data_IF_857281169858
#
_entry.id   IF_857281169858
#
_cell.length_a   1.000
_cell.length_b   1.000
_cell.length_c   1.000
_cell.angle_alpha   90.00
_cell.angle_beta   90.00
_cell.angle_gamma   90.00
#
_symmetry.space_group_name_H-M   'P 1'
#
loop_
_entity.id
_entity.type
_entity.pdbx_description
1 polymer ?
2 polymer ?
3 water ?
#
# COMPACT_ATOMS: atom_id res chain seq x y z
N UNK A 1 13.21 -11.60 -8.55
CA UNK A 1 12.39 -10.80 -9.46
C UNK A 1 10.93 -10.82 -8.99
N UNK A 2 10.16 -9.78 -9.30
CA UNK A 2 8.79 -9.59 -8.73
C UNK A 2 7.82 -9.29 -9.86
N UNK A 3 6.62 -9.85 -9.71
CA UNK A 3 5.51 -9.51 -10.62
C UNK A 3 4.30 -9.21 -9.74
N UNK A 4 3.33 -8.52 -10.29
CA UNK A 4 2.14 -8.06 -9.53
C UNK A 4 0.89 -8.62 -10.17
N UNK A 5 -0.08 -8.96 -9.33
CA UNK A 5 -1.41 -9.40 -9.80
C UNK A 5 -2.48 -8.80 -8.90
N UNK A 6 -3.69 -8.69 -9.43
CA UNK A 6 -4.89 -8.34 -8.66
C UNK A 6 -6.14 -8.69 -9.46
N UNK A 7 -7.24 -8.70 -8.75
CA UNK A 7 -8.58 -8.84 -9.36
C UNK A 7 -8.99 -7.48 -9.92
N UNK A 8 -9.33 -7.40 -11.21
CA UNK A 8 -9.68 -6.12 -11.85
C UNK A 8 -10.90 -5.47 -11.20
N UNK A 9 -11.84 -6.25 -10.72
CA UNK A 9 -13.06 -5.70 -10.12
C UNK A 9 -12.71 -5.13 -8.75
N UNK A 10 -11.84 -5.82 -8.02
CA UNK A 10 -11.37 -5.28 -6.72
C UNK A 10 -10.65 -3.95 -6.93
N UNK A 11 -9.86 -3.84 -7.99
CA UNK A 11 -9.19 -2.57 -8.26
C UNK A 11 -10.22 -1.46 -8.50
N UNK A 12 -11.24 -1.75 -9.31
CA UNK A 12 -12.28 -0.72 -9.59
C UNK A 12 -13.00 -0.31 -8.31
N UNK A 13 -13.38 -1.27 -7.49
CA UNK A 13 -14.08 -0.95 -6.22
C UNK A 13 -13.15 -0.16 -5.32
N UNK A 14 -11.87 -0.53 -5.28
CA UNK A 14 -10.93 0.19 -4.39
C UNK A 14 -10.82 1.65 -4.83
N UNK A 15 -10.78 1.93 -6.12
CA UNK A 15 -10.71 3.29 -6.60
C UNK A 15 -12.01 4.04 -6.23
N UNK A 16 -13.15 3.40 -6.43
CA UNK A 16 -14.45 4.03 -6.07
C UNK A 16 -14.47 4.40 -4.59
N UNK A 17 -14.09 3.46 -3.72
CA UNK A 17 -14.30 3.64 -2.27
C UNK A 17 -13.22 4.50 -1.64
N UNK A 18 -11.97 4.30 -2.06
CA UNK A 18 -10.81 4.84 -1.34
C UNK A 18 -10.04 5.86 -2.15
N UNK A 19 -10.30 5.96 -3.45
CA UNK A 19 -9.60 6.92 -4.30
C UNK A 19 -8.20 6.52 -4.71
N UNK A 20 -7.77 5.28 -4.45
CA UNK A 20 -6.43 4.80 -4.81
C UNK A 20 -6.49 3.76 -5.92
N UNK A 21 -5.73 4.00 -6.97
CA UNK A 21 -5.53 3.02 -8.06
C UNK A 21 -4.57 1.92 -7.62
N UNK A 22 -4.88 0.67 -7.99
CA UNK A 22 -3.90 -0.42 -7.74
C UNK A 22 -2.63 -0.21 -8.57
N UNK A 23 -2.73 0.39 -9.75
CA UNK A 23 -1.52 0.66 -10.56
C UNK A 23 -0.59 1.65 -9.86
N UNK A 24 -1.14 2.50 -9.01
CA UNK A 24 -0.32 3.42 -8.18
C UNK A 24 0.10 2.73 -6.88
N UNK A 25 -0.72 1.84 -6.33
CA UNK A 25 -0.41 1.09 -5.11
C UNK A 25 0.83 0.25 -5.33
N UNK A 26 1.00 -0.33 -6.50
CA UNK A 26 2.22 -1.09 -6.84
C UNK A 26 3.47 -0.23 -6.66
N UNK A 27 3.37 1.06 -6.85
CA UNK A 27 4.56 1.91 -6.80
C UNK A 27 5.09 2.08 -5.38
N UNK A 28 4.39 1.67 -4.34
CA UNK A 28 4.97 1.75 -2.98
C UNK A 28 6.21 0.87 -2.92
N UNK A 29 6.31 -0.20 -3.70
CA UNK A 29 7.44 -1.14 -3.59
C UNK A 29 8.70 -0.55 -4.26
N UNK A 30 8.50 0.48 -5.10
CA UNK A 30 9.61 1.24 -5.75
C UNK A 30 10.10 2.35 -4.82
N UNK A 31 9.42 2.65 -3.73
CA UNK A 31 9.92 3.64 -2.74
C UNK A 31 10.92 2.91 -1.84
N UNK A 32 12.22 3.21 -1.85
CA UNK A 32 13.20 2.45 -1.06
C UNK A 32 12.90 2.53 0.44
N UNK A 33 12.09 3.49 0.88
CA UNK A 33 11.78 3.69 2.31
C UNK A 33 10.45 3.02 2.66
N UNK A 34 9.83 2.29 1.76
CA UNK A 34 8.56 1.64 2.13
C UNK A 34 8.71 0.80 3.41
N UNK A 35 7.63 0.75 4.20
CA UNK A 35 7.69 0.09 5.53
C UNK A 35 6.63 -1.00 5.55
N UNK A 36 7.00 -2.23 5.84
CA UNK A 36 6.14 -3.43 5.61
C UNK A 36 5.99 -4.19 6.92
N UNK A 37 4.79 -4.65 7.23
CA UNK A 37 4.52 -5.58 8.38
C UNK A 37 3.76 -6.82 7.92
N UNK A 38 4.07 -8.01 8.45
CA UNK A 38 3.48 -9.28 8.07
C UNK A 38 2.33 -9.50 9.04
N UNK A 39 1.18 -9.82 8.51
CA UNK A 39 -0.04 -10.05 9.31
C UNK A 39 -0.29 -11.54 9.58
N UNK A 40 -0.42 -12.35 8.55
CA UNK A 40 -0.81 -13.77 8.74
C UNK A 40 -0.52 -14.57 7.48
N UNK A 41 -0.50 -15.87 7.64
CA UNK A 41 -0.57 -16.84 6.54
C UNK A 41 -2.03 -17.00 6.17
N UNK A 42 -2.37 -16.87 4.90
CA UNK A 42 -3.79 -16.83 4.41
C UNK A 42 -3.82 -17.53 3.06
N UNK A 43 -4.52 -18.66 2.93
CA UNK A 43 -4.79 -19.28 1.61
C UNK A 43 -3.46 -19.51 0.89
N UNK A 44 -2.42 -19.98 1.59
CA UNK A 44 -1.15 -20.43 0.97
C UNK A 44 -0.12 -19.33 0.76
N UNK A 45 -0.35 -18.12 1.27
CA UNK A 45 0.54 -16.94 1.05
C UNK A 45 0.60 -16.12 2.33
N UNK A 46 1.56 -15.23 2.42
CA UNK A 46 1.65 -14.34 3.59
C UNK A 46 1.00 -13.02 3.25
N UNK A 47 0.14 -12.55 4.14
CA UNK A 47 -0.48 -11.22 4.02
C UNK A 47 0.41 -10.23 4.70
N UNK A 48 0.63 -9.10 4.05
CA UNK A 48 1.44 -8.00 4.52
C UNK A 48 0.70 -6.67 4.37
N UNK A 49 1.13 -5.65 5.06
CA UNK A 49 0.72 -4.26 4.80
C UNK A 49 1.96 -3.45 4.59
N UNK A 50 1.96 -2.57 3.62
CA UNK A 50 3.13 -1.74 3.26
C UNK A 50 2.70 -0.29 3.12
N UNK A 51 3.49 0.60 3.73
CA UNK A 51 3.37 2.06 3.57
C UNK A 51 4.42 2.58 2.60
N UNK A 52 4.03 3.40 1.66
CA UNK A 52 5.04 4.07 0.82
C UNK A 52 4.51 5.31 0.16
N UNK A 53 5.43 6.10 -0.33
CA UNK A 53 5.13 7.38 -0.98
C UNK A 53 4.95 7.14 -2.48
N UNK A 54 3.86 7.61 -3.07
CA UNK A 54 3.50 7.44 -4.50
C UNK A 54 3.65 8.77 -5.25
N UNK A 55 4.46 8.77 -6.31
CA UNK A 55 4.70 9.92 -7.21
C UNK A 55 5.14 11.14 -6.39
N UNK A 56 5.84 10.96 -5.29
CA UNK A 56 6.27 12.06 -4.44
C UNK A 56 5.14 12.82 -3.79
N UNK A 57 3.87 12.38 -3.90
CA UNK A 57 2.68 13.24 -3.60
C UNK A 57 1.97 12.71 -2.35
N UNK A 58 1.81 11.40 -2.17
CA UNK A 58 0.94 10.91 -1.07
C UNK A 58 1.44 9.57 -0.54
N UNK A 59 1.40 9.41 0.76
CA UNK A 59 1.68 8.13 1.44
C UNK A 59 0.43 7.27 1.45
N UNK A 60 0.58 6.09 0.88
CA UNK A 60 -0.53 5.12 0.85
C UNK A 60 -0.17 3.88 1.62
N UNK A 61 -1.21 3.25 2.16
CA UNK A 61 -1.16 1.94 2.83
C UNK A 61 -1.73 0.89 1.89
N UNK A 62 -0.97 -0.18 1.64
CA UNK A 62 -1.33 -1.25 0.70
C UNK A 62 -1.41 -2.57 1.42
N UNK A 63 -2.53 -3.23 1.34
CA UNK A 63 -2.73 -4.61 1.84
C UNK A 63 -2.47 -5.56 0.69
N UNK A 64 -1.60 -6.52 0.85
CA UNK A 64 -1.16 -7.38 -0.25
C UNK A 64 -0.75 -8.74 0.29
N UNK A 65 -0.50 -9.65 -0.61
CA UNK A 65 0.08 -10.93 -0.22
C UNK A 65 1.38 -11.06 -0.98
N UNK A 66 2.18 -12.03 -0.58
CA UNK A 66 3.45 -12.39 -1.25
C UNK A 66 3.50 -13.89 -1.40
N UNK A 67 3.88 -14.33 -2.58
CA UNK A 67 4.10 -15.76 -2.79
C UNK A 67 5.40 -15.95 -3.56
N UNK A 68 6.09 -17.05 -3.25
CA UNK A 68 7.41 -17.38 -3.83
C UNK A 68 7.22 -18.49 -4.85
N UNK A 69 7.59 -18.19 -6.09
CA UNK A 69 7.61 -19.20 -7.16
C UNK A 69 9.05 -19.50 -7.57
N UNK A 70 9.22 -20.38 -8.55
CA UNK A 70 10.56 -20.81 -9.02
C UNK A 70 11.20 -19.70 -9.85
N UNK A 71 12.08 -18.90 -9.24
CA UNK A 71 12.81 -17.84 -9.96
C UNK A 71 12.11 -16.49 -9.94
N UNK A 72 10.94 -16.38 -9.35
CA UNK A 72 10.23 -15.08 -9.26
C UNK A 72 9.25 -15.11 -8.12
N UNK A 73 8.90 -13.91 -7.64
CA UNK A 73 7.90 -13.69 -6.55
C UNK A 73 6.70 -13.00 -7.16
N UNK A 74 5.55 -13.19 -6.54
CA UNK A 74 4.31 -12.53 -6.96
C UNK A 74 3.72 -11.82 -5.78
N UNK A 75 3.43 -10.53 -5.92
CA UNK A 75 2.64 -9.74 -4.97
C UNK A 75 1.26 -9.54 -5.54
N UNK A 76 0.26 -9.95 -4.79
CA UNK A 76 -1.15 -9.70 -5.09
C UNK A 76 -1.64 -8.51 -4.29
N UNK A 77 -2.08 -7.48 -4.98
CA UNK A 77 -2.66 -6.29 -4.34
C UNK A 77 -4.10 -6.61 -3.98
N UNK A 78 -4.46 -6.35 -2.73
CA UNK A 78 -5.79 -6.68 -2.17
C UNK A 78 -6.60 -5.42 -1.85
N UNK A 79 -5.99 -4.40 -1.29
CA UNK A 79 -6.72 -3.16 -0.92
C UNK A 79 -5.69 -2.04 -0.77
N UNK A 80 -6.11 -0.81 -0.85
CA UNK A 80 -5.17 0.31 -0.64
C UNK A 80 -5.94 1.55 -0.25
N UNK A 81 -5.39 2.34 0.65
CA UNK A 81 -6.04 3.62 1.01
C UNK A 81 -4.99 4.63 1.43
N UNK A 82 -5.40 5.88 1.51
CA UNK A 82 -4.47 6.88 2.08
C UNK A 82 -4.06 6.47 3.49
N UNK A 83 -2.78 6.66 3.85
CA UNK A 83 -2.29 6.50 5.22
C UNK A 83 -2.87 7.62 6.11
N UNK A 84 -3.14 7.27 7.36
CA UNK A 84 -3.61 8.27 8.36
C UNK A 84 -2.42 8.81 9.16
N UNK A 85 -2.68 9.64 10.17
CA UNK A 85 -1.62 10.34 10.95
C UNK A 85 -0.63 9.36 11.59
N UNK A 86 -1.07 8.38 12.33
CA UNK A 86 -0.17 7.41 12.98
C UNK A 86 0.66 6.68 11.91
N UNK A 87 0.03 6.33 10.79
CA UNK A 87 0.72 5.50 9.77
C UNK A 87 1.77 6.37 9.06
N UNK A 88 1.44 7.60 8.73
CA UNK A 88 2.44 8.56 8.21
C UNK A 88 3.60 8.70 9.21
N UNK A 89 3.31 8.72 10.51
CA UNK A 89 4.36 8.92 11.54
C UNK A 89 5.33 7.73 11.53
N UNK A 90 4.83 6.50 11.41
CA UNK A 90 5.66 5.27 11.33
C UNK A 90 6.47 5.31 10.01
N UNK A 91 5.87 5.71 8.88
CA UNK A 91 6.54 5.80 7.55
C UNK A 91 7.72 6.79 7.61
N UNK A 92 7.54 7.95 8.22
CA UNK A 92 8.59 9.01 8.29
C UNK A 92 9.64 8.67 9.36
N UNK A 93 9.23 8.19 10.54
CA UNK A 93 10.13 8.18 11.74
C UNK A 93 10.35 6.78 12.31
N UNK A 94 9.60 5.77 11.90
CA UNK A 94 9.83 4.39 12.37
C UNK A 94 11.26 3.95 12.11
N UNK B 1 3.15 12.34 -15.33
CA UNK B 1 1.75 11.87 -15.31
C UNK B 1 0.92 12.83 -16.13
N UNK B 2 -0.18 12.34 -16.67
CA UNK B 2 -1.23 13.21 -17.23
C UNK B 2 -1.64 14.25 -16.18
N UNK B 3 -2.16 15.37 -16.61
CA UNK B 3 -2.67 16.42 -15.69
C UNK B 3 -3.80 15.86 -14.80
N UNK B 4 -4.68 15.04 -15.38
CA UNK B 4 -5.83 14.45 -14.64
C UNK B 4 -5.31 13.48 -13.57
N UNK B 5 -4.36 12.61 -13.90
CA UNK B 5 -3.83 11.65 -12.90
C UNK B 5 -3.13 12.40 -11.78
N UNK B 6 -2.28 13.36 -12.14
CA UNK B 6 -1.62 14.19 -11.11
C UNK B 6 -2.65 14.87 -10.19
N UNK B 7 -3.69 15.43 -10.79
CA UNK B 7 -4.77 16.07 -10.02
C UNK B 7 -5.42 15.07 -9.04
N UNK B 8 -5.63 13.82 -9.45
CA UNK B 8 -6.27 12.84 -8.54
C UNK B 8 -5.37 12.67 -7.31
N UNK B 9 -4.04 12.65 -7.51
CA UNK B 9 -3.10 12.34 -6.41
C UNK B 9 -3.00 13.56 -5.50
N UNK B 10 -3.06 14.73 -6.08
CA UNK B 10 -3.02 15.96 -5.26
C UNK B 10 -4.31 16.10 -4.43
N UNK B 11 -5.46 15.74 -4.98
CA UNK B 11 -6.74 15.71 -4.22
C UNK B 11 -6.61 14.71 -3.07
N UNK B 12 -6.06 13.53 -3.35
CA UNK B 12 -5.92 12.52 -2.28
C UNK B 12 -4.99 13.06 -1.19
N UNK B 13 -3.93 13.78 -1.56
CA UNK B 13 -2.93 14.35 -0.62
C UNK B 13 -3.60 15.37 0.32
N UNK B 14 -4.65 16.03 -0.15
CA UNK B 14 -5.41 17.06 0.64
C UNK B 14 -6.57 16.44 1.44
N UNK B 15 -6.86 15.16 1.29
CA UNK B 15 -7.94 14.50 2.06
C UNK B 15 -7.55 14.54 3.55
N UNK B 16 -8.47 14.92 4.44
CA UNK B 16 -8.29 14.87 5.92
C UNK B 16 -8.40 13.45 6.43
N UNK B 17 -7.80 13.19 7.57
CA UNK B 17 -7.92 11.84 8.18
C UNK B 17 -9.41 11.54 8.42
N UNK B 18 -10.26 12.55 8.63
CA UNK B 18 -11.70 12.27 8.91
C UNK B 18 -12.33 11.54 7.72
N UNK B 19 -11.79 11.77 6.53
CA UNK B 19 -12.36 11.31 5.25
C UNK B 19 -11.82 9.91 4.90
N UNK B 20 -10.91 9.37 5.69
CA UNK B 20 -10.40 8.00 5.38
C UNK B 20 -11.44 6.94 5.77
N UNK B 21 -11.63 5.94 4.93
CA UNK B 21 -12.55 4.80 5.14
C UNK B 21 -11.71 3.60 5.55
N UNK B 22 -11.82 3.14 6.79
CA UNK B 22 -11.09 1.98 7.36
C UNK B 22 -11.81 0.63 7.19
N UNK B 23 -12.82 0.54 6.35
CA UNK B 23 -13.66 -0.69 6.27
C UNK B 23 -12.93 -1.84 5.58
N UNK B 24 -11.87 -1.56 4.81
CA UNK B 24 -11.11 -2.67 4.17
C UNK B 24 -9.74 -2.86 4.83
N UNK B 25 -9.12 -1.79 5.31
CA UNK B 25 -7.83 -1.86 6.02
C UNK B 25 -8.01 -1.07 7.30
N UNK B 26 -8.23 -1.77 8.43
CA UNK B 26 -8.48 -1.07 9.68
C UNK B 26 -7.33 -0.15 10.13
N UNK B 27 -7.62 0.78 11.03
CA UNK B 27 -6.63 1.63 11.72
C UNK B 27 -5.72 0.73 12.54
N UNK B 28 -4.46 1.17 12.68
CA UNK B 28 -3.37 0.43 13.37
C UNK B 28 -2.94 1.21 14.62
N UNK B 29 -2.02 0.62 15.38
CA UNK B 29 -1.37 1.33 16.51
C UNK B 29 0.14 1.15 16.31
N UNK B 30 0.95 2.04 16.87
CA UNK B 30 2.43 1.97 16.80
C UNK B 30 2.93 0.55 17.13
N UNK B 31 2.32 -0.13 18.11
CA UNK B 31 2.71 -1.49 18.55
C UNK B 31 2.57 -2.54 17.46
N UNK B 32 1.51 -2.48 16.65
CA UNK B 32 1.33 -3.41 15.50
C UNK B 32 2.46 -3.23 14.46
N UNK B 33 3.12 -2.06 14.43
CA UNK B 33 4.25 -1.74 13.49
C UNK B 33 5.62 -1.85 14.17
N UNK B 34 5.75 -2.65 15.23
CA UNK B 34 7.04 -2.86 15.96
C UNK B 34 7.96 -3.80 15.15
N UNK B 35 7.42 -4.82 14.47
CA UNK B 35 8.22 -5.86 13.77
C UNK B 35 8.29 -5.55 12.26
N UNK B 36 7.97 -4.33 11.84
CA UNK B 36 8.00 -3.99 10.40
C UNK B 36 9.44 -4.03 9.87
N UNK B 37 9.56 -4.20 8.57
CA UNK B 37 10.86 -4.15 7.83
C UNK B 37 10.77 -2.97 6.85
N UNK B 38 11.81 -2.15 6.75
CA UNK B 38 11.85 -1.03 5.78
C UNK B 38 12.62 -1.54 4.57
N UNK B 39 12.08 -1.29 3.38
CA UNK B 39 12.75 -1.66 2.12
C UNK B 39 12.57 -3.13 1.81
N UNK B 40 11.62 -3.84 2.46
CA UNK B 40 11.46 -5.31 2.41
C UNK B 40 11.40 -5.81 0.96
N UNK B 41 10.68 -5.11 0.09
CA UNK B 41 10.35 -5.62 -1.26
C UNK B 41 10.97 -4.67 -2.30
N UNK B 42 11.93 -3.85 -1.90
CA UNK B 42 12.62 -2.93 -2.84
C UNK B 42 13.54 -3.72 -3.78
N UNK B 43 13.38 -3.51 -5.10
CA UNK B 43 14.30 -4.14 -6.07
C UNK B 43 14.86 -3.00 -6.90
N UNK B 44 16.19 -2.82 -6.94
CA UNK B 44 16.75 -1.75 -7.76
C UNK B 44 16.73 -1.97 -9.29
#
# INVERSE_FOLDING_TARGET
PMEFEWDANKAKSNLRKHGVRFEDAVLVFDDPRHLSRQERYENGEYRWQTLGLVHGIVVILVAHSVRFESGFDVIRIISARKADRKERNRYEHG
LSAQHEAELKALAKKSDDEIDYSDIPASEDGQWSEAVRGKFFRP
#
